data_IF_303723401285
#
_entry.id   IF_303723401285
#
_cell.length_a   1.000
_cell.length_b   1.000
_cell.length_c   1.000
_cell.angle_alpha   90.00
_cell.angle_beta   90.00
_cell.angle_gamma   90.00
#
_symmetry.space_group_name_H-M   'P 1'
#
loop_
_entity.id
_entity.type
_entity.pdbx_description
1 polymer ?
#
# COMPACT_ATOMS: atom_id res chain seq x y z
N UNK A 1 -6.20 -3.09 19.92
CA UNK A 1 -5.99 -3.93 18.94
C UNK A 1 -5.19 -4.62 18.24
N UNK A 2 -3.84 -4.04 18.28
CA UNK A 2 -2.66 -4.49 17.71
C UNK A 2 -2.07 -5.76 18.54
N UNK A 3 -1.61 -5.36 20.02
CA UNK A 3 -1.72 -5.94 21.52
C UNK A 3 -2.19 -7.18 21.45
N UNK A 4 -3.70 -7.32 21.02
CA UNK A 4 -4.49 -8.53 21.20
C UNK A 4 -4.26 -9.27 20.33
N UNK A 5 -3.66 -8.41 19.07
CA UNK A 5 -3.73 -10.05 17.96
C UNK A 5 -2.23 -10.35 18.17
N UNK A 6 -0.94 -9.41 18.32
CA UNK A 6 0.22 -10.31 18.98
C UNK A 6 0.41 -11.05 19.93
N UNK A 7 -0.61 -10.55 21.29
CA UNK A 7 -0.43 -11.87 22.35
C UNK A 7 -1.55 -13.23 21.61
N UNK A 8 -1.69 -13.14 20.92
CA UNK A 8 -2.98 -14.41 20.35
C UNK A 8 -2.35 -15.35 19.58
N UNK A 9 -1.48 -14.97 18.39
CA UNK A 9 -0.97 -15.37 17.65
C UNK A 9 0.81 -14.87 17.17
N UNK A 10 1.49 -14.42 18.24
CA UNK A 10 2.94 -14.91 18.32
C UNK A 10 3.49 -15.60 19.45
N UNK A 11 4.16 -16.43 18.84
CA UNK A 11 5.02 -16.97 20.03
C UNK A 11 6.02 -16.12 19.98
N UNK A 12 6.27 -16.07 21.68
CA UNK A 12 7.34 -14.59 22.15
C UNK A 12 7.74 -15.15 24.03
N UNK A 13 8.85 -15.57 24.44
CA UNK A 13 8.75 -15.43 25.29
C UNK A 13 8.77 -14.21 26.52
N UNK A 14 8.31 -14.88 27.61
CA UNK A 14 7.86 -13.64 28.08
C UNK A 14 8.70 -12.91 28.76
N UNK A 15 9.05 -11.42 28.62
CA UNK A 15 9.73 -10.53 29.16
C UNK A 15 10.71 -10.20 27.96
N UNK A 16 11.03 -10.59 26.77
CA UNK A 16 12.04 -11.07 25.79
C UNK A 16 11.74 -10.07 24.47
N UNK A 17 11.67 -9.06 24.21
CA UNK A 17 11.22 -8.28 22.24
C UNK A 17 11.89 -9.50 21.56
N UNK A 18 12.94 -9.72 21.39
CA UNK A 18 13.87 -10.78 20.39
C UNK A 18 13.07 -11.73 19.90
N UNK A 19 12.48 -12.30 20.91
CA UNK A 19 11.91 -13.50 20.55
C UNK A 19 10.67 -14.03 19.66
N UNK A 20 10.15 -12.48 19.30
CA UNK A 20 8.59 -12.42 19.15
C UNK A 20 8.67 -13.14 17.64
N UNK A 21 8.04 -14.34 17.13
CA UNK A 21 7.98 -15.17 15.74
C UNK A 21 6.53 -14.79 15.67
N UNK A 22 6.31 -15.06 14.54
CA UNK A 22 4.58 -15.21 13.91
C UNK A 22 4.52 -16.50 13.62
N UNK A 23 4.07 -17.55 14.30
CA UNK A 23 3.53 -18.46 14.36
C UNK A 23 3.99 -19.33 13.05
N UNK A 24 4.45 -20.07 12.86
CA UNK A 24 5.59 -20.75 11.68
C UNK A 24 4.48 -21.04 10.66
N UNK A 25 3.40 -21.25 11.29
CA UNK A 25 2.20 -21.27 9.78
C UNK A 25 1.94 -20.50 9.11
N UNK A 26 2.06 -19.36 9.60
CA UNK A 26 1.49 -17.50 9.00
C UNK A 26 2.75 -17.19 8.08
N UNK A 27 4.02 -17.79 8.45
CA UNK A 27 5.46 -17.00 7.57
C UNK A 27 5.59 -18.25 6.72
N UNK A 28 4.99 -19.28 6.63
CA UNK A 28 5.06 -20.44 5.37
C UNK A 28 4.14 -19.98 4.16
N UNK A 29 2.67 -19.98 4.81
CA UNK A 29 1.80 -19.48 3.74
C UNK A 29 2.30 -18.83 2.66
N UNK A 30 3.23 -17.50 2.61
CA UNK A 30 3.32 -16.82 1.45
C UNK A 30 3.99 -17.28 0.42
N UNK A 31 5.13 -18.11 1.00
CA UNK A 31 6.01 -18.68 0.75
C UNK A 31 5.31 -20.00 -0.10
N UNK A 32 4.59 -20.92 0.75
CA UNK A 32 3.42 -21.74 -0.17
C UNK A 32 2.49 -21.37 -1.52
N UNK A 33 2.26 -20.18 -1.34
CA UNK A 33 1.58 -19.61 -2.33
C UNK A 33 2.36 -19.15 -3.47
N UNK A 34 3.60 -18.49 -3.53
CA UNK A 34 4.48 -18.24 -4.19
C UNK A 34 4.80 -19.44 -5.22
N UNK A 35 5.01 -20.12 -4.60
CA UNK A 35 5.29 -22.04 -5.55
C UNK A 35 3.89 -22.46 -6.38
N UNK A 36 3.01 -22.05 -6.06
CA UNK A 36 2.04 -22.61 -6.49
C UNK A 36 1.14 -21.82 -7.83
N UNK A 37 1.70 -20.45 -7.81
CA UNK A 37 1.29 -19.44 -8.56
C UNK A 37 1.52 -19.32 -9.46
N UNK A 38 0.81 -18.42 -10.75
CA UNK A 38 1.82 -17.95 -11.66
C UNK A 38 2.92 -17.17 -11.85
N UNK A 39 3.30 -16.74 -13.02
CA UNK A 39 3.96 -15.46 -13.05
C UNK A 39 3.65 -14.23 -12.62
N UNK A 40 2.07 -13.88 -13.25
CA UNK A 40 1.60 -12.46 -12.41
C UNK A 40 1.06 -12.32 -11.42
N UNK A 41 0.70 -13.67 -10.85
CA UNK A 41 0.58 -13.22 -9.20
C UNK A 41 1.42 -13.53 -8.46
N UNK A 42 2.73 -14.27 -9.00
CA UNK A 42 3.74 -14.32 -8.46
C UNK A 42 4.21 -12.83 -8.05
N UNK A 43 4.72 -11.44 -9.38
CA UNK A 43 5.00 -10.59 -9.64
C UNK A 43 4.15 -9.69 -8.46
N UNK A 44 2.72 -9.90 -8.88
CA UNK A 44 2.43 -8.93 -7.33
C UNK A 44 2.68 -9.02 -6.01
N UNK A 45 2.71 -10.70 -6.16
CA UNK A 45 3.30 -10.31 -4.28
C UNK A 45 4.93 -10.26 -4.31
N UNK A 46 5.76 -10.17 -5.30
CA UNK A 46 6.61 -9.45 -4.87
C UNK A 46 6.65 -8.13 -4.99
N UNK A 47 6.54 -7.58 -6.16
CA UNK A 47 6.07 -6.07 -6.01
C UNK A 47 4.64 -5.83 -6.39
N UNK A 48 4.07 -5.49 -4.95
CA UNK A 48 2.84 -4.90 -5.22
C UNK A 48 1.99 -3.67 -6.40
N UNK A 49 1.10 -4.04 -6.76
CA UNK A 49 0.85 -3.27 -8.15
C UNK A 49 -0.34 -1.63 -7.38
N UNK A 50 -0.11 -0.38 -7.69
CA UNK A 50 -0.68 0.36 -6.95
C UNK A 50 -1.87 1.13 -8.66
N UNK A 51 -2.97 0.91 -8.94
CA UNK A 51 -3.65 1.99 -9.58
C UNK A 51 -4.24 3.39 -8.83
N UNK A 52 -4.38 4.34 -9.76
CA UNK A 52 -4.31 5.57 -9.25
C UNK A 52 -5.87 6.06 -10.43
N UNK A 53 -6.99 6.36 -9.07
CA UNK A 53 -8.45 6.54 -9.53
C UNK A 53 -8.59 8.13 -9.52
N UNK A 54 -8.38 9.29 -10.62
CA UNK A 54 -9.28 10.49 -10.78
C UNK A 54 -9.72 10.40 -11.50
N UNK A 55 -10.46 12.42 -11.14
CA UNK A 55 -11.61 12.90 -12.32
C UNK A 55 -10.60 12.92 -14.03
N UNK A 56 -9.27 13.16 -13.60
CA UNK A 56 -8.89 13.74 -15.34
C UNK A 56 -8.48 12.37 -15.58
N UNK A 57 -9.09 11.20 -15.72
CA UNK A 57 -9.11 10.17 -16.62
C UNK A 57 -9.38 8.72 -16.54
N UNK A 58 -9.11 7.68 -17.33
CA UNK A 58 -8.94 6.23 -16.87
C UNK A 58 -8.05 5.98 -15.62
N UNK A 59 -8.52 4.48 -14.79
CA UNK A 59 -7.45 4.29 -14.38
C UNK A 59 -6.11 3.87 -14.01
N UNK A 60 -5.01 4.64 -13.96
CA UNK A 60 -3.56 4.72 -14.20
C UNK A 60 -2.68 3.26 -13.27
N UNK A 61 -2.07 2.79 -13.93
CA UNK A 61 -0.63 2.26 -12.73
C UNK A 61 0.14 3.24 -12.34
N UNK A 62 0.61 3.34 -10.75
CA UNK A 62 1.25 4.51 -10.25
C UNK A 62 2.28 3.40 -9.90
N UNK A 63 3.28 4.49 -9.41
CA UNK A 63 4.70 3.77 -8.76
C UNK A 63 4.34 3.34 -7.23
N UNK A 64 4.86 2.01 -7.02
CA UNK A 64 4.22 2.53 -5.56
C UNK A 64 5.21 2.82 -4.38
N UNK A 65 5.03 4.32 -4.16
CA UNK A 65 5.70 5.31 -4.39
C UNK A 65 4.68 6.64 -3.28
N UNK A 66 5.66 7.27 -1.95
CA UNK A 66 4.25 8.34 -1.55
C UNK A 66 4.51 9.32 -2.52
N UNK A 67 4.76 9.49 -3.18
CA UNK A 67 4.65 10.58 -4.19
C UNK A 67 3.19 10.37 -4.89
N UNK A 68 2.94 8.88 -5.26
CA UNK A 68 1.74 8.52 -5.50
C UNK A 68 0.52 9.10 -4.67
N UNK A 69 0.55 9.08 -3.08
CA UNK A 69 -0.15 9.51 -2.55
C UNK A 69 -0.97 11.31 -2.48
N UNK A 70 -1.86 10.97 -3.06
CA UNK A 70 -2.36 12.43 -3.53
C UNK A 70 -3.85 12.70 -2.55
N UNK A 71 -4.28 13.72 -2.05
CA UNK A 71 -5.14 13.84 -1.28
C UNK A 71 -6.43 14.03 -2.48
N UNK A 72 -6.50 13.88 -3.64
CA UNK A 72 -7.86 14.31 -5.15
C UNK A 72 -7.54 13.07 -5.50
N UNK A 73 -7.21 11.92 -4.97
CA UNK A 73 -7.16 10.42 -6.08
C UNK A 73 -7.61 9.47 -4.95
N UNK A 74 -8.04 8.34 -5.56
CA UNK A 74 -8.52 6.98 -4.56
C UNK A 74 -7.31 6.30 -5.64
N UNK A 75 -6.43 5.14 -4.92
CA UNK A 75 -5.76 4.11 -4.94
C UNK A 75 -6.00 3.08 -4.55
N UNK A 76 -5.80 2.06 -5.49
CA UNK A 76 -6.19 0.56 -5.38
C UNK A 76 -4.94 -0.06 -4.93
N UNK A 77 -4.44 -0.60 -4.13
CA UNK A 77 -3.40 -1.37 -4.16
C UNK A 77 -3.88 -2.80 -3.76
N UNK A 78 -3.25 -3.84 -4.75
CA UNK A 78 -2.99 -4.95 -4.86
C UNK A 78 -1.45 -5.72 -4.48
N UNK A 79 -1.71 -6.10 -3.29
CA UNK A 79 -1.01 -7.54 -2.77
C UNK A 79 -0.83 -9.18 -2.81
N UNK A 80 -1.86 -9.20 -3.62
CA UNK A 80 -1.97 -10.47 -3.92
C UNK A 80 -3.01 -11.09 -2.43
N UNK A 81 -2.37 -11.04 -0.93
CA UNK A 81 -2.87 -11.27 0.26
C UNK A 81 -4.26 -10.04 0.39
N UNK A 82 -3.83 -8.57 -0.09
CA UNK A 82 -4.91 -7.99 0.74
C UNK A 82 -4.73 -7.26 -0.74
N UNK A 83 -6.52 -6.90 -0.77
CA UNK A 83 -7.24 -5.64 -1.37
C UNK A 83 -7.28 -4.45 -1.17
N UNK A 84 -6.46 -3.38 -0.80
CA UNK A 84 -6.70 -2.19 -0.16
C UNK A 84 -7.35 -0.86 -1.08
N UNK A 85 -8.48 -0.43 -0.46
CA UNK A 85 -8.83 1.13 -1.32
C UNK A 85 -8.10 2.06 -0.27
N UNK A 86 -7.91 2.94 -0.85
CA UNK A 86 -7.19 4.15 0.05
C UNK A 86 -8.07 5.41 -0.72
N UNK A 87 -8.66 5.79 -0.16
CA UNK A 87 -9.25 8.01 -0.31
C UNK A 87 -8.19 8.43 0.43
N UNK A 88 -7.84 9.38 -0.50
CA UNK A 88 -7.06 10.58 -0.59
C UNK A 88 -7.84 11.37 0.55
N UNK A 89 -7.29 12.70 1.24
CA UNK A 89 -8.15 13.49 1.88
C UNK A 89 -9.27 14.14 1.55
N UNK A 90 -8.90 14.65 0.34
CA UNK A 90 -10.24 15.31 -0.30
C UNK A 90 -11.35 14.70 -0.92
N UNK A 91 -11.35 13.33 -1.36
CA UNK A 91 -12.24 12.68 -1.21
C UNK A 91 -12.54 11.85 -0.28
N UNK A 92 -11.95 11.59 0.84
CA UNK A 92 -12.48 11.25 1.78
C UNK A 92 -13.89 12.47 2.86
N UNK A 93 -13.33 13.66 2.57
CA UNK A 93 -14.01 14.76 3.00
C UNK A 93 -15.77 14.47 2.04
N UNK A 94 -15.01 14.94 0.54
CA UNK A 94 -16.17 14.69 0.09
C UNK A 94 -17.15 13.51 0.39
N UNK A 95 -16.67 12.75 0.73
CA UNK A 95 -17.18 10.95 0.60
C UNK A 95 -18.61 11.20 2.21
N UNK A 96 -17.22 11.83 3.16
CA UNK A 96 -18.57 12.19 4.55
C UNK A 96 -19.77 13.19 3.82
N UNK A 97 -18.79 14.59 3.09
CA UNK A 97 -20.51 15.11 3.01
C UNK A 97 -20.89 14.88 2.24
N UNK A 98 -21.42 13.26 1.87
CA UNK A 98 -22.74 12.69 0.75
C UNK A 98 -22.62 13.42 -0.24
N UNK A 99 -21.72 13.75 -0.78
CA UNK A 99 -21.61 14.47 -2.37
C UNK A 99 -21.95 13.58 -3.50
N UNK A 100 -22.09 12.22 -3.18
CA UNK A 100 -21.81 11.19 -3.76
C UNK A 100 -23.67 10.74 -4.25
N UNK A 101 -24.26 11.29 -2.85
CA UNK A 101 -26.06 10.86 -2.82
C UNK A 101 -26.77 12.35 -3.58
N UNK A 102 -26.15 12.89 -4.37
CA UNK A 102 -26.40 14.00 -4.74
C UNK A 102 -26.61 14.19 -6.67
N UNK A 103 -28.04 14.27 -7.34
CA UNK A 103 -27.37 14.18 -8.76
C UNK A 103 -26.63 14.98 -9.50
N UNK A 104 -25.99 16.17 -8.69
CA UNK A 104 -25.53 16.78 -9.57
C UNK A 104 -23.84 16.49 -9.33
N UNK A 105 -23.48 15.45 -8.51
CA UNK A 105 -22.51 14.91 -8.55
C UNK A 105 -21.84 13.03 -9.02
N UNK A 106 -22.77 12.99 -10.06
CA UNK A 106 -22.74 11.54 -10.15
C UNK A 106 -21.23 11.19 -10.95
N UNK A 107 -21.01 11.45 -11.15
CA UNK A 107 -19.54 11.59 -11.45
C UNK A 107 -18.17 11.17 -10.36
N UNK A 108 -18.75 11.45 -9.36
CA UNK A 108 -18.13 11.77 -7.74
C UNK A 108 -18.73 10.10 -7.15
N UNK A 109 -19.60 9.53 -7.70
CA UNK A 109 -20.43 8.36 -7.23
C UNK A 109 -19.67 7.34 -8.08
N UNK A 110 -19.18 7.32 -9.57
CA UNK A 110 -18.72 6.74 -10.32
C UNK A 110 -17.51 6.62 -10.02
N UNK A 111 -16.53 7.44 -9.85
CA UNK A 111 -15.56 7.82 -9.12
C UNK A 111 -14.95 6.26 -8.19
N UNK A 112 -15.80 7.26 -7.09
CA UNK A 112 -16.21 6.12 -5.77
C UNK A 112 -16.32 4.06 -6.33
N UNK A 113 -17.23 3.90 -7.23
CA UNK A 113 -17.54 2.62 -7.38
C UNK A 113 -16.60 1.81 -8.40
N UNK A 114 -15.64 2.52 -9.38
CA UNK A 114 -15.10 2.19 -9.68
C UNK A 114 -13.79 1.28 -9.36
N UNK A 115 -13.10 1.61 -8.16
CA UNK A 115 -12.05 0.82 -7.71
C UNK A 115 -12.36 -0.11 -6.93
N UNK A 116 -13.60 0.20 -6.61
CA UNK A 116 -14.65 -1.31 -5.85
C UNK A 116 -15.35 -2.26 -6.73
N UNK A 117 -15.66 -1.82 -7.72
CA UNK A 117 -15.61 -3.00 -8.95
C UNK A 117 -14.59 -3.88 -8.96
N UNK A 118 -13.45 -2.96 -9.60
CA UNK A 118 -12.31 -4.00 -9.73
C UNK A 118 -11.39 -4.62 -8.92
N UNK A 119 -11.55 -4.39 -7.81
CA UNK A 119 -11.50 -4.95 -6.23
C UNK A 119 -12.29 -6.33 -6.35
N UNK A 120 -14.02 -6.07 -6.64
CA UNK A 120 -14.80 -7.09 -6.53
C UNK A 120 -14.53 -8.07 -7.64
N UNK A 121 -14.17 -7.71 -8.75
CA UNK A 121 -13.31 -9.18 -9.64
C UNK A 121 -12.05 -9.66 -9.08
N UNK A 122 -11.44 -9.14 -9.02
CA UNK A 122 -9.79 -9.82 -7.89
C UNK A 122 -10.38 -10.41 -7.07
N UNK A 123 -11.20 -9.99 -6.08
CA UNK A 123 -11.89 -10.89 -5.04
C UNK A 123 -12.24 -12.18 -5.69
N UNK A 124 -12.88 -12.12 -6.61
CA UNK A 124 -13.54 -13.46 -7.30
C UNK A 124 -13.09 -14.21 -7.84
N UNK A 125 -12.05 -14.10 -8.70
CA UNK A 125 -11.04 -15.30 -8.92
C UNK A 125 -10.07 -15.24 -8.53
N UNK A 126 -9.06 -14.18 -7.47
CA UNK A 126 -8.44 -14.76 -6.76
C UNK A 126 -8.56 -15.72 -5.17
N UNK A 127 -7.68 -17.13 -5.75
CA UNK A 127 -7.42 -18.00 -4.50
C UNK A 127 -6.40 -18.03 -3.88
N UNK A 128 -6.27 -17.77 -2.32
CA UNK A 128 -6.93 -17.61 -1.16
C UNK A 128 -7.86 -16.04 -1.37
N UNK A 129 -8.94 -16.48 -1.07
CA UNK A 129 -9.64 -15.64 -0.99
C UNK A 129 -8.76 -13.93 -0.33
N UNK A 130 -8.29 -12.67 -0.90
CA UNK A 130 -7.73 -11.84 -0.33
C UNK A 130 -8.52 -11.00 0.62
N UNK A 131 -7.42 -10.39 1.43
CA UNK A 131 -8.70 -9.76 3.01
C UNK A 131 -8.35 -7.83 1.94
N UNK A 132 -10.20 -8.01 1.81
CA UNK A 132 -10.29 -6.30 1.84
C UNK A 132 -10.40 -5.61 2.64
N UNK A 133 -9.43 -4.45 2.46
CA UNK A 133 -9.48 -2.94 3.52
C UNK A 133 -10.44 -1.70 2.43
N UNK A 134 -10.98 -0.85 3.24
CA UNK A 134 -11.15 0.25 2.85
C UNK A 134 -10.59 1.01 4.06
N UNK A 135 -10.08 2.17 3.72
CA UNK A 135 -9.30 3.32 4.27
C UNK A 135 -9.28 4.24 3.56
N UNK A 136 -9.40 5.74 4.47
CA UNK A 136 -8.88 6.52 3.74
C UNK A 136 -7.89 7.63 4.72
N UNK A 137 -7.25 8.94 4.47
CA UNK A 137 -6.19 9.09 5.02
C UNK A 137 -6.28 9.97 6.41
N UNK A 138 -5.54 9.41 7.35
CA UNK A 138 -5.74 9.74 8.86
C UNK A 138 -6.73 8.17 9.33
N UNK A 139 -6.77 7.30 8.68
CA UNK A 139 -7.30 5.81 8.84
C UNK A 139 -6.59 5.08 9.55
N UNK A 140 -6.69 4.37 10.85
CA UNK A 140 -6.18 3.53 11.47
C UNK A 140 -5.26 2.18 10.45
N UNK A 141 -6.17 1.90 9.45
CA UNK A 141 -5.79 1.15 7.90
C UNK A 141 -4.87 1.98 7.12
N UNK A 142 -5.03 2.82 7.07
CA UNK A 142 -3.72 3.47 6.10
C UNK A 142 -2.28 2.83 6.10
N UNK A 143 -1.72 2.77 7.25
CA UNK A 143 -0.68 2.14 7.54
C UNK A 143 -0.61 0.75 6.72
N UNK A 144 -1.16 0.05 6.13
CA UNK A 144 -0.88 -1.24 5.37
C UNK A 144 -0.50 -0.89 3.97
N UNK A 145 -1.09 0.05 3.64
CA UNK A 145 -0.52 1.17 2.22
C UNK A 145 1.03 1.80 2.57
N UNK A 146 0.79 2.26 4.06
CA UNK A 146 2.17 3.38 4.08
C UNK A 146 3.47 1.89 4.13
N UNK A 147 3.19 1.15 4.81
CA UNK A 147 4.86 0.33 5.17
C UNK A 147 5.01 -0.63 3.94
N UNK A 148 4.06 -0.41 2.72
CA UNK A 148 4.45 -0.96 1.61
C UNK A 148 5.01 0.01 0.30
N UNK A 149 4.92 1.16 0.60
CA UNK A 149 5.23 2.56 -0.40
C UNK A 149 6.67 2.63 -0.34
N UNK A 150 7.51 2.53 -1.20
CA UNK A 150 8.78 3.39 -0.87
C UNK A 150 8.89 5.25 -0.38
N UNK A 151 9.33 4.85 0.74
CA UNK A 151 9.93 6.39 1.62
C UNK A 151 10.69 7.61 0.55
N UNK A 152 9.70 8.10 -0.43
CA UNK A 152 11.04 8.93 -1.38
C UNK A 152 10.91 10.56 -0.34
N UNK A 153 10.01 10.06 0.09
CA UNK A 153 9.35 11.54 0.49
C UNK A 153 9.38 11.57 2.57
N UNK A 154 10.80 11.71 2.99
CA UNK A 154 10.74 11.22 4.18
C UNK A 154 10.92 12.99 4.63
N UNK A 155 10.23 13.10 5.77
CA UNK A 155 11.12 14.43 6.45
C UNK A 155 11.93 14.88 6.59
N UNK A 156 12.74 14.11 6.48
CA UNK A 156 14.51 14.80 5.75
C UNK A 156 14.50 15.42 4.87
N UNK A 157 13.50 15.14 3.72
CA UNK A 157 13.45 15.61 2.46
C UNK A 157 12.48 16.66 2.52
N UNK A 158 12.02 17.28 3.12
CA UNK A 158 10.71 17.85 2.98
C UNK A 158 11.54 19.94 3.45
N UNK A 159 12.54 19.74 3.95
CA UNK A 159 13.50 21.00 4.34
C UNK A 159 13.86 21.26 2.47
N UNK A 160 14.05 20.24 2.07
CA UNK A 160 15.30 20.90 0.93
C UNK A 160 14.32 21.15 -0.77
N UNK A 161 14.16 22.66 -0.61
CA UNK A 161 13.31 23.42 -1.19
C UNK A 161 11.97 22.85 -2.55
N UNK A 162 11.12 23.06 -1.81
CA UNK A 162 10.06 23.44 -2.93
C UNK A 162 9.27 21.94 -3.20
N UNK A 163 9.16 21.10 -2.56
CA UNK A 163 8.56 20.08 -3.11
C UNK A 163 7.27 19.87 -2.45
N UNK A 164 6.47 19.00 -3.66
CA UNK A 164 4.73 18.64 -3.68
C UNK A 164 4.49 17.62 -3.22
N UNK A 165 3.04 18.09 -2.59
CA UNK A 165 2.23 17.69 -1.01
C UNK A 165 2.06 16.06 -0.94
N UNK A 166 2.89 15.01 -0.88
CA UNK A 166 2.97 13.86 -0.55
C UNK A 166 2.74 13.99 0.93
N UNK A 167 1.93 12.39 1.55
CA UNK A 167 1.95 12.12 2.98
C UNK A 167 3.80 11.96 3.41
N UNK A 168 3.93 12.70 4.37
CA UNK A 168 5.44 12.15 4.88
C UNK A 168 4.96 10.56 5.58
N UNK A 169 5.89 9.60 4.91
CA UNK A 169 6.28 8.61 5.28
C UNK A 169 7.27 8.09 6.93
N UNK A 170 6.75 7.97 8.20
CA UNK A 170 7.53 8.36 9.34
C UNK A 170 8.40 6.13 9.46
N UNK A 171 9.61 6.51 8.89
CA UNK A 171 10.25 4.92 8.61
C UNK A 171 11.91 5.45 8.80
N UNK A 172 12.84 4.30 9.48
CA UNK A 172 13.92 4.05 9.37
C UNK A 172 14.31 3.54 7.94
N UNK A 173 13.32 2.97 7.08
CA UNK A 173 13.70 2.31 5.71
C UNK A 173 14.49 3.23 4.47
N UNK A 174 15.52 2.62 4.09
CA UNK A 174 16.20 3.59 2.91
C UNK A 174 15.44 3.10 1.21
N UNK A 175 15.50 4.58 1.13
CA UNK A 175 14.42 5.20 -0.40
C UNK A 175 15.46 3.73 -1.43
N UNK A 176 14.37 3.52 -2.07
CA UNK A 176 15.02 3.26 -3.50
C UNK A 176 16.35 3.46 -4.25
N UNK A 177 16.09 5.25 -4.11
CA UNK A 177 17.11 6.01 -5.04
C UNK A 177 18.42 5.60 -4.27
N UNK A 178 18.60 5.76 -3.11
CA UNK A 178 19.85 5.44 -2.17
C UNK A 178 20.25 3.97 -1.84
N UNK A 179 19.18 3.04 -2.29
CA UNK A 179 20.10 1.75 -2.58
C UNK A 179 20.74 1.30 -3.73
N UNK A 180 19.68 2.23 -5.08
CA UNK A 180 20.74 2.25 -6.37
C UNK A 180 21.80 2.89 -6.48
N UNK A 181 22.29 4.07 -5.55
CA UNK A 181 23.05 4.98 -5.65
C UNK A 181 24.49 3.93 -4.99
N UNK A 182 23.79 3.52 -3.54
CA UNK A 182 25.23 2.50 -2.89
C UNK A 182 25.27 1.20 -3.54
N UNK A 183 24.44 0.78 -4.92
CA UNK A 183 24.55 -0.68 -5.64
C UNK A 183 25.81 0.01 -6.42
N UNK A 184 24.98 0.98 -7.31
CA UNK A 184 26.29 1.65 -8.20
C UNK A 184 27.78 2.14 -7.65
N UNK A 185 27.70 2.48 -6.58
CA UNK A 185 29.11 2.91 -5.75
C UNK A 185 29.79 1.21 -5.62
N UNK A 186 29.24 -0.02 -5.41
CA UNK A 186 29.42 -1.27 -4.82
C UNK A 186 29.89 -1.84 -6.77
N UNK A 187 29.37 -1.31 -7.27
CA UNK A 187 29.71 -1.73 -8.44
C UNK A 187 30.91 -1.42 -9.63
N UNK A 188 30.78 -0.43 -9.29
CA UNK A 188 32.15 0.72 -9.48
C UNK A 188 32.93 0.40 -8.76
N UNK A 189 33.02 0.61 -7.45
CA UNK A 189 34.57 -0.16 -6.80
C UNK A 189 35.13 -1.39 -6.69
N UNK A 190 34.50 -2.24 -7.16
CA UNK A 190 34.84 -3.64 -7.46
C UNK A 190 36.16 -3.39 -8.81
N UNK A 191 37.51 -3.47 -7.75
CA UNK A 191 38.77 -3.70 -9.00
C UNK A 191 39.07 -4.88 -9.18
N UNK A 192 38.81 -5.45 -10.14
CA UNK A 192 39.46 -6.42 -11.04
C UNK A 192 40.47 -6.46 -10.62
#
# INVERSE_FOLDING_TARGET
MLNSKCQKFGEYNKDDPNTFRLSENFSLYPQHMLMREDLTQSLIMIQPILYSYSFNGPPEPVLLDTSSIQPDRILLMDTFFQILIFHGETIAQWRSLKYQDMAEYENFRQLLQAPVDDAQEILQTRFPMPRYIDTEQGGSQARFLLSKVNPSQTHNNMYSYGGDGGAPVLTDDVSLQVFMDHLKKLAVSSTA
#
